data_IF_034342465468
#
_entry.id   IF_034342465468
#
_cell.length_a   1.000
_cell.length_b   1.000
_cell.length_c   1.000
_cell.angle_alpha   90.00
_cell.angle_beta   90.00
_cell.angle_gamma   90.00
#
_symmetry.space_group_name_H-M   'P 1'
#
loop_
_entity.id
_entity.type
_entity.pdbx_description
1 polymer ?
#
# COMPACT_ATOMS: atom_id res chain seq x y z
N UNK A 1 -8.25 41.92 -5.02
CA UNK A 1 -7.17 41.51 -5.72
C UNK A 1 -6.13 40.62 -4.86
N UNK A 2 -6.04 40.14 -3.68
CA UNK A 2 -5.58 39.53 -3.31
C UNK A 2 -6.15 38.37 -3.43
N UNK A 3 -7.36 37.77 -2.93
CA UNK A 3 -7.94 36.28 -3.22
C UNK A 3 -6.95 35.99 -3.99
N UNK A 4 -7.47 35.87 -5.27
CA UNK A 4 -7.07 36.05 -6.81
C UNK A 4 -5.45 35.16 -6.37
N UNK A 5 -4.77 36.10 -6.43
CA UNK A 5 -3.31 35.80 -6.05
C UNK A 5 -2.84 34.79 -4.95
N UNK A 6 -3.52 34.59 -4.27
CA UNK A 6 -3.05 34.21 -3.29
C UNK A 6 -4.04 32.48 -3.59
N UNK A 7 -4.92 32.13 -4.31
CA UNK A 7 -5.33 30.77 -4.73
C UNK A 7 -4.60 30.38 -6.13
N UNK A 8 -4.36 31.55 -6.78
CA UNK A 8 -2.98 31.34 -7.71
C UNK A 8 -1.97 30.78 -7.26
N UNK A 9 -1.19 31.22 -6.09
CA UNK A 9 0.16 31.01 -5.41
C UNK A 9 0.14 29.98 -5.05
N UNK A 10 -1.07 29.58 -4.51
CA UNK A 10 -1.54 27.94 -3.60
C UNK A 10 -1.68 26.96 -4.50
N UNK A 11 -2.09 27.05 -5.80
CA UNK A 11 -2.21 25.84 -6.60
C UNK A 11 -0.88 26.18 -7.43
N UNK A 12 -0.31 27.41 -7.86
CA UNK A 12 1.18 26.67 -8.51
C UNK A 12 2.19 26.52 -7.18
N UNK A 13 2.15 26.29 -5.95
CA UNK A 13 2.92 25.55 -5.03
C UNK A 13 2.52 24.59 -4.93
N UNK A 14 1.14 24.00 -5.43
CA UNK A 14 1.27 22.41 -5.51
C UNK A 14 2.02 21.43 -6.25
N UNK A 15 1.79 22.69 -7.49
CA UNK A 15 2.48 22.36 -8.68
C UNK A 15 4.18 22.17 -8.56
N UNK A 16 4.62 23.22 -7.68
CA UNK A 16 6.08 23.27 -7.78
C UNK A 16 6.50 21.91 -6.48
N UNK A 17 5.40 22.23 -5.48
CA UNK A 17 5.85 20.36 -4.76
C UNK A 17 5.91 18.94 -5.16
N UNK A 18 4.77 19.03 -6.35
CA UNK A 18 4.74 17.68 -7.09
C UNK A 18 5.64 17.40 -7.46
N UNK A 19 5.91 18.66 -8.41
CA UNK A 19 7.10 18.29 -9.60
C UNK A 19 8.45 18.12 -8.98
N UNK A 20 8.93 19.03 -7.87
CA UNK A 20 9.87 18.47 -7.11
C UNK A 20 10.43 17.10 -6.47
N UNK A 21 9.19 16.46 -5.61
CA UNK A 21 8.86 15.50 -5.33
C UNK A 21 9.28 14.00 -6.21
N UNK A 22 8.49 14.49 -7.69
CA UNK A 22 8.37 13.62 -8.73
C UNK A 22 10.26 13.38 -9.45
N UNK A 23 10.83 14.13 -9.17
CA UNK A 23 12.13 14.14 -9.52
C UNK A 23 12.97 13.69 -8.52
N UNK A 24 12.46 14.09 -7.05
CA UNK A 24 13.87 13.47 -6.28
C UNK A 24 13.11 11.90 -5.76
N UNK A 25 11.87 11.70 -5.63
CA UNK A 25 11.59 10.31 -5.08
C UNK A 25 11.60 9.87 -6.09
N UNK A 26 10.89 9.69 -7.23
CA UNK A 26 10.27 8.66 -8.19
C UNK A 26 11.42 8.49 -9.17
N UNK A 27 12.03 9.61 -9.71
CA UNK A 27 13.24 9.45 -10.48
C UNK A 27 14.30 9.33 -9.95
N UNK A 28 14.81 10.17 -8.09
CA UNK A 28 15.90 9.97 -7.39
C UNK A 28 16.94 10.22 -8.27
N UNK A 29 17.18 11.51 -8.42
CA UNK A 29 17.87 12.70 -8.79
C UNK A 29 19.34 12.45 -7.63
N UNK A 30 18.84 12.43 -6.63
CA UNK A 30 20.14 11.87 -5.55
C UNK A 30 20.39 10.62 -5.37
N UNK A 31 20.21 9.93 -6.19
CA UNK A 31 20.18 8.37 -5.95
C UNK A 31 18.91 7.58 -5.33
N UNK A 32 19.63 6.04 -4.83
CA UNK A 32 18.82 5.41 -4.22
C UNK A 32 17.93 4.16 -5.04
N UNK A 33 17.25 3.30 -4.70
CA UNK A 33 16.85 2.22 -5.60
C UNK A 33 15.27 2.31 -4.89
N UNK A 34 14.66 1.65 -5.29
CA UNK A 34 13.31 0.94 -4.88
C UNK A 34 12.88 -0.26 -4.51
N UNK A 35 12.50 -0.51 -3.27
CA UNK A 35 12.75 -1.81 -2.98
C UNK A 35 12.12 -2.97 -3.67
N UNK A 36 12.37 -3.98 -3.98
CA UNK A 36 11.86 -5.04 -4.59
C UNK A 36 10.81 -5.52 -4.25
N UNK A 37 10.34 -5.68 -3.52
CA UNK A 37 8.84 -5.90 -2.41
C UNK A 37 7.88 -4.69 -2.81
N UNK A 38 8.30 -3.55 -3.58
CA UNK A 38 7.27 -2.54 -4.32
C UNK A 38 7.29 -2.43 -5.54
N UNK A 39 8.82 -2.51 -6.34
CA UNK A 39 8.61 -2.86 -7.83
C UNK A 39 8.01 -3.87 -8.23
N UNK A 40 7.60 -4.87 -7.57
CA UNK A 40 7.27 -6.25 -8.19
C UNK A 40 6.10 -5.85 -8.01
N UNK A 41 5.16 -6.25 -8.47
CA UNK A 41 4.04 -6.23 -8.78
C UNK A 41 2.80 -7.55 -8.30
N UNK A 42 3.85 -8.51 -8.29
CA UNK A 42 3.34 -9.39 -8.16
C UNK A 42 3.81 -9.96 -6.58
N UNK A 43 4.54 -9.23 -5.74
CA UNK A 43 4.79 -9.42 -4.13
C UNK A 43 2.98 -8.77 -3.46
N UNK A 44 2.64 -7.88 -4.06
CA UNK A 44 1.28 -7.68 -3.14
C UNK A 44 0.30 -8.25 -3.36
N UNK A 45 0.10 -9.01 -4.36
CA UNK A 45 -0.81 -10.54 -4.83
C UNK A 45 -0.66 -11.57 -3.99
N UNK A 46 1.04 -12.11 -3.94
CA UNK A 46 1.46 -12.76 -3.20
C UNK A 46 1.63 -12.58 -1.46
N UNK A 47 1.85 -11.06 -0.73
CA UNK A 47 1.33 -10.87 0.43
C UNK A 47 -0.26 -10.89 0.42
N UNK A 48 -1.58 -10.55 -0.58
CA UNK A 48 -2.17 -10.96 -0.04
C UNK A 48 -3.07 -12.46 -0.05
N UNK A 49 -2.60 -13.28 -0.63
CA UNK A 49 -2.95 -14.45 -0.66
C UNK A 49 -2.19 -15.36 0.39
N UNK A 50 -0.84 -14.56 0.84
CA UNK A 50 -0.35 -15.30 2.15
C UNK A 50 -1.13 -14.83 3.33
N UNK A 51 -2.33 -13.47 3.64
CA UNK A 51 -2.89 -13.13 4.66
C UNK A 51 -3.96 -14.17 4.38
N UNK A 52 -5.00 -14.74 3.37
CA UNK A 52 -5.46 -15.64 3.82
C UNK A 52 -4.90 -17.36 4.34
N UNK A 53 -3.28 -17.60 4.00
CA UNK A 53 -2.92 -18.84 4.93
C UNK A 53 -1.73 -18.08 5.34
N UNK A 54 -1.81 -17.53 6.88
CA UNK A 54 -0.34 -17.28 6.95
C UNK A 54 0.77 -18.63 7.44
N UNK A 55 1.70 -18.46 7.24
CA UNK A 55 2.78 -19.65 7.38
C UNK A 55 3.13 -19.58 9.08
N UNK A 56 3.02 -20.57 9.99
CA UNK A 56 3.07 -20.61 11.37
C UNK A 56 4.73 -21.53 11.76
N UNK A 57 5.45 -21.49 12.47
CA UNK A 57 6.79 -22.61 12.62
C UNK A 57 6.17 -23.29 12.85
N UNK A 58 5.19 -23.59 14.20
CA UNK A 58 4.22 -24.35 14.73
C UNK A 58 3.02 -24.96 14.93
N UNK A 59 2.16 -25.23 13.17
CA UNK A 59 1.18 -25.31 13.82
C UNK A 59 0.70 -25.30 12.38
N UNK A 60 -1.14 -25.35 11.67
CA UNK A 60 -1.48 -25.28 10.36
C UNK A 60 -1.39 -23.96 10.40
N UNK A 61 -0.84 -23.35 8.71
CA UNK A 61 -1.07 -21.86 8.31
C UNK A 61 -2.47 -21.12 8.76
N UNK A 62 -2.39 -19.83 9.60
CA UNK A 62 -3.41 -19.10 10.13
C UNK A 62 -3.95 -17.53 9.49
N UNK A 63 -5.25 -17.84 8.95
CA UNK A 63 -5.65 -16.59 8.57
C UNK A 63 -5.27 -15.23 9.47
N UNK A 64 -5.16 -14.26 8.43
CA UNK A 64 -4.41 -12.47 9.32
C UNK A 64 -5.82 -11.94 8.98
N UNK A 65 -5.65 -10.90 10.03
CA UNK A 65 -6.73 -9.85 10.49
C UNK A 65 -8.19 -10.14 9.79
N UNK A 66 -8.85 -10.97 10.98
CA UNK A 66 -9.85 -12.02 10.24
C UNK A 66 -11.20 -10.92 10.60
N UNK A 67 -11.42 -10.29 11.39
CA UNK A 67 -12.40 -9.22 11.62
C UNK A 67 -12.33 -7.94 10.61
N UNK A 68 -11.37 -7.34 9.90
CA UNK A 68 -11.43 -6.09 9.28
C UNK A 68 -10.83 -6.75 7.79
N UNK A 69 -10.54 -7.96 7.27
CA UNK A 69 -10.87 -8.37 6.07
C UNK A 69 -11.97 -9.26 6.21
N UNK A 70 -12.73 -10.06 6.83
CA UNK A 70 -13.78 -10.70 6.68
C UNK A 70 -13.51 -12.11 6.64
N UNK A 71 -12.12 -12.36 6.45
CA UNK A 71 -11.75 -13.97 5.89
C UNK A 71 -11.45 -15.18 6.82
N UNK A 72 -12.35 -15.09 8.00
CA UNK A 72 -12.34 -16.34 8.79
C UNK A 72 -12.98 -17.28 8.62
N UNK A 73 -12.14 -18.36 9.06
CA UNK A 73 -12.75 -19.93 8.24
C UNK A 73 -14.37 -20.25 9.50
N UNK A 74 -15.20 -20.42 8.65
CA UNK A 74 -16.51 -20.42 9.15
C UNK A 74 -16.38 -22.31 9.07
N UNK A 75 -16.78 -22.57 10.56
CA UNK A 75 -16.82 -24.53 11.05
C UNK A 75 -18.19 -24.45 9.94
N UNK A 76 -18.53 -25.22 9.67
CA UNK A 76 -19.89 -25.70 8.62
C UNK A 76 -20.81 -26.30 9.52
N UNK A 77 -21.84 -25.97 10.36
CA UNK A 77 -23.10 -26.97 10.72
C UNK A 77 -22.73 -28.22 10.44
N UNK A 78 -22.42 -29.12 10.83
CA UNK A 78 -22.58 -30.48 11.03
C UNK A 78 -23.98 -30.53 10.38
N UNK A 79 -24.39 -31.07 9.45
CA UNK A 79 -26.08 -31.61 8.85
C UNK A 79 -25.81 -32.45 9.63
N UNK A 80 -26.24 -32.90 11.15
CA UNK A 80 -26.75 -33.69 11.52
C UNK A 80 -27.10 -33.23 13.05
#
# INVERSE_FOLDING_TARGET
MAALKITGAIAASFVVAFTCDYFIADRKIFGGTTPGTVSNKEWAQETDKKFQAWPRTAGPPVVMNPISRQNFIVKGSSEE
#
